data_IF_222527183381
#
_entry.id   IF_222527183381
#
_cell.length_a   1.000
_cell.length_b   1.000
_cell.length_c   1.000
_cell.angle_alpha   90.00
_cell.angle_beta   90.00
_cell.angle_gamma   90.00
#
_symmetry.space_group_name_H-M   'P 1'
#
loop_
_entity.id
_entity.type
_entity.pdbx_description
1 polymer ?
#
# COMPACT_ATOMS: atom_id res chain seq x y z
N UNK A 1 -7.56 -27.08 -20.66
CA UNK A 1 -8.79 -26.93 -19.70
C UNK A 1 -8.73 -25.66 -19.30
N UNK A 2 -7.85 -24.69 -18.88
CA UNK A 2 -7.79 -23.42 -18.09
C UNK A 2 -8.40 -21.99 -18.62
N UNK A 3 -8.83 -21.46 -20.05
CA UNK A 3 -9.23 -20.78 -20.39
C UNK A 3 -10.21 -20.31 -20.05
N UNK A 4 -11.25 -21.02 -19.63
CA UNK A 4 -12.29 -20.98 -19.53
C UNK A 4 -12.36 -20.77 -17.65
N UNK A 5 -11.50 -20.78 -17.01
CA UNK A 5 -11.72 -21.08 -15.79
C UNK A 5 -11.36 -19.21 -15.30
N UNK A 6 -10.06 -19.34 -16.38
CA UNK A 6 -9.80 -17.70 -15.81
C UNK A 6 -10.36 -16.42 -16.61
N UNK A 7 -11.27 -16.98 -17.49
CA UNK A 7 -12.34 -15.77 -18.08
C UNK A 7 -13.35 -15.75 -16.98
N UNK A 8 -13.74 -16.77 -16.57
CA UNK A 8 -14.56 -16.76 -15.86
C UNK A 8 -14.41 -15.89 -14.28
N UNK A 9 -13.20 -16.44 -13.48
CA UNK A 9 -12.39 -15.82 -12.30
C UNK A 9 -12.13 -13.93 -13.05
N UNK A 10 -11.74 -13.69 -13.66
CA UNK A 10 -11.91 -12.27 -14.25
C UNK A 10 -13.14 -11.45 -14.33
N UNK A 11 -14.14 -12.03 -14.70
CA UNK A 11 -15.23 -11.80 -15.06
C UNK A 11 -15.87 -11.46 -13.75
N UNK A 12 -15.59 -12.49 -12.79
CA UNK A 12 -16.08 -12.19 -11.12
C UNK A 12 -14.87 -11.15 -10.77
N UNK A 13 -14.26 -11.27 -10.74
CA UNK A 13 -13.16 -10.09 -9.96
C UNK A 13 -13.39 -8.40 -10.59
N UNK A 14 -14.31 -8.57 -11.66
CA UNK A 14 -14.52 -7.27 -12.73
C UNK A 14 -16.16 -6.90 -11.73
N UNK A 15 -17.23 -7.95 -11.44
CA UNK A 15 -18.60 -7.73 -10.96
C UNK A 15 -17.92 -7.48 -9.80
N UNK A 16 -17.48 -7.76 -8.75
CA UNK A 16 -16.62 -7.56 -7.83
C UNK A 16 -15.69 -6.24 -7.21
N UNK A 17 -15.06 -5.55 -8.36
CA UNK A 17 -14.85 -4.32 -8.18
C UNK A 17 -15.99 -3.57 -8.36
N UNK A 18 -16.44 -3.54 -9.65
CA UNK A 18 -17.77 -2.44 -9.66
C UNK A 18 -18.92 -2.30 -8.47
N UNK A 19 -19.15 -3.48 -7.75
CA UNK A 19 -20.18 -4.15 -6.71
C UNK A 19 -19.16 -3.27 -5.41
N UNK A 20 -18.42 -3.60 -5.20
CA UNK A 20 -17.48 -3.80 -3.24
C UNK A 20 -16.29 -2.95 -3.59
N UNK A 21 -15.93 -2.49 -4.37
CA UNK A 21 -14.29 -1.66 -4.18
C UNK A 21 -14.56 -0.32 -3.56
N UNK A 22 -15.82 -0.08 -3.15
CA UNK A 22 -15.38 1.37 -2.19
C UNK A 22 -15.79 0.92 -0.38
N UNK A 23 -16.39 -0.03 -0.69
CA UNK A 23 -16.33 -0.55 1.06
C UNK A 23 -15.33 -1.37 0.58
N UNK A 24 -14.54 -2.03 0.27
CA UNK A 24 -13.35 -2.31 0.43
C UNK A 24 -12.07 -1.36 0.94
N UNK A 25 -12.49 -0.65 0.16
CA UNK A 25 -11.33 0.76 -0.23
C UNK A 25 -11.39 1.73 1.62
N UNK A 26 -13.03 1.99 1.69
CA UNK A 26 -13.24 2.63 3.45
C UNK A 26 -13.16 1.64 4.83
N UNK A 27 -12.70 0.41 4.68
CA UNK A 27 -12.51 -0.48 5.09
C UNK A 27 -10.85 -0.40 5.26
N UNK A 28 -10.31 -0.30 3.92
CA UNK A 28 -8.98 -0.26 4.49
C UNK A 28 -8.24 1.01 4.63
N UNK A 29 -9.35 2.57 4.33
CA UNK A 29 -8.61 3.58 4.56
C UNK A 29 -8.94 3.70 6.78
N UNK A 30 -10.18 2.75 6.96
CA UNK A 30 -10.24 2.68 8.30
C UNK A 30 -9.12 1.99 8.82
N UNK A 31 -8.70 0.97 8.34
CA UNK A 31 -7.35 0.20 9.00
C UNK A 31 -6.19 0.39 8.81
N UNK A 32 -5.96 1.35 7.69
CA UNK A 32 -4.42 2.22 7.22
C UNK A 32 -3.85 3.15 7.96
N UNK A 33 -5.80 4.28 7.85
CA UNK A 33 -5.16 5.58 8.72
C UNK A 33 -4.81 6.24 7.41
N UNK A 34 -4.55 6.10 5.78
CA UNK A 34 -4.00 6.93 4.98
C UNK A 34 -5.09 6.48 3.57
N UNK A 35 -5.66 7.66 2.90
CA UNK A 35 -6.16 7.53 1.70
C UNK A 35 -5.57 6.70 0.64
N UNK A 36 -4.09 7.21 0.45
CA UNK A 36 -3.24 6.91 -0.91
C UNK A 36 -3.10 5.39 -0.46
N UNK A 37 -2.12 4.98 0.87
CA UNK A 37 -1.93 3.72 0.95
C UNK A 37 -3.37 2.88 0.82
N UNK A 38 -4.28 3.07 1.43
CA UNK A 38 -5.29 2.52 1.08
C UNK A 38 -5.69 2.33 -0.39
N UNK A 39 -5.23 3.10 -1.61
CA UNK A 39 -5.93 3.39 -2.75
C UNK A 39 -4.88 1.99 -2.86
N UNK A 40 -3.34 2.17 -2.75
CA UNK A 40 -2.54 0.94 -3.37
C UNK A 40 -2.92 0.14 -2.89
N UNK A 41 -3.02 -0.22 -1.67
CA UNK A 41 -3.70 -1.54 -1.16
C UNK A 41 -4.78 -2.07 -1.86
N UNK A 42 -5.95 -1.60 -1.81
CA UNK A 42 -6.93 -1.81 -2.96
C UNK A 42 -6.72 -2.23 -4.43
N UNK A 43 -5.96 -2.18 -5.44
CA UNK A 43 -5.74 -2.20 -6.20
C UNK A 43 -4.46 -3.36 -6.45
N UNK A 44 -3.52 -3.43 -5.05
CA UNK A 44 -2.74 -4.73 -5.08
C UNK A 44 -3.52 -5.84 -4.73
N UNK A 45 -4.47 -5.64 -3.99
CA UNK A 45 -5.71 -6.73 -3.87
C UNK A 45 -6.26 -7.55 -4.76
N UNK A 46 -6.76 -6.89 -5.33
CA UNK A 46 -7.42 -6.34 -6.61
C UNK A 46 -6.54 -7.29 -8.02
N UNK A 47 -4.84 -7.07 -8.06
CA UNK A 47 -3.82 -7.54 -9.06
C UNK A 47 -3.76 -8.72 -8.25
N UNK A 48 -3.72 -8.98 -7.26
CA UNK A 48 -3.78 -10.65 -6.41
C UNK A 48 -4.61 -11.44 -6.88
N UNK A 49 -5.77 -10.83 -6.79
CA UNK A 49 -7.24 -11.70 -6.97
C UNK A 49 -7.20 -12.14 -8.56
N UNK A 50 -6.68 -10.88 -9.54
CA UNK A 50 -6.44 -11.27 -10.87
C UNK A 50 -5.26 -12.74 -11.12
N UNK A 51 -4.35 -12.30 -10.57
CA UNK A 51 -3.55 -13.54 -10.64
C UNK A 51 -3.96 -15.25 -9.62
N UNK A 52 -4.63 -15.20 -8.96
CA UNK A 52 -4.75 -15.86 -8.20
C UNK A 52 -5.97 -17.06 -8.45
N UNK A 53 -6.76 -16.10 -8.29
CA UNK A 53 -8.23 -17.01 -8.55
C UNK A 53 -8.46 -17.52 -10.02
N UNK A 54 -7.44 -17.26 -11.14
CA UNK A 54 -7.85 -18.71 -12.06
C UNK A 54 -7.31 -19.56 -11.47
N UNK A 55 -6.67 -19.62 -10.37
CA UNK A 55 -5.87 -20.69 -10.74
C UNK A 55 -6.24 -21.65 -9.34
N UNK A 56 -6.93 -21.07 -8.64
CA UNK A 56 -6.91 -21.28 -6.59
C UNK A 56 -8.74 -21.12 -6.37
N UNK A 57 -9.02 -20.58 -7.69
CA UNK A 57 -10.69 -20.38 -7.40
C UNK A 57 -10.92 -19.15 -6.63
N UNK A 58 -12.53 -18.54 -6.55
CA UNK A 58 -12.36 -17.28 -6.06
C UNK A 58 -13.05 -17.58 -4.74
N UNK A 59 -12.51 -17.22 -3.37
CA UNK A 59 -12.53 -17.39 -2.33
C UNK A 59 -14.36 -16.92 -1.80
N UNK A 60 -14.72 -18.23 -0.95
CA UNK A 60 -16.03 -17.85 -0.69
C UNK A 60 -16.05 -16.69 -0.12
N UNK A 61 -15.56 -15.82 0.26
CA UNK A 61 -15.87 -13.92 0.86
C UNK A 61 -15.20 -13.42 0.23
N UNK A 62 -15.18 -13.22 -1.15
CA UNK A 62 -14.45 -12.69 -1.62
C UNK A 62 -13.69 -10.75 -1.13
N UNK A 63 -14.72 -10.12 -0.45
CA UNK A 63 -14.73 -9.31 0.22
C UNK A 63 -13.86 -8.98 1.04
N UNK A 64 -13.83 -9.91 2.29
CA UNK A 64 -13.05 -10.31 3.51
C UNK A 64 -11.47 -10.91 2.94
N UNK A 65 -11.70 -11.51 1.75
CA UNK A 65 -10.44 -11.97 1.22
C UNK A 65 -9.48 -10.37 0.73
N UNK A 66 -10.32 -9.72 -0.19
CA UNK A 66 -10.10 -8.52 -0.76
C UNK A 66 -9.30 -6.91 0.37
N UNK A 67 -9.44 -7.18 1.49
CA UNK A 67 -9.44 -6.19 2.34
C UNK A 67 -8.45 -7.03 3.39
N UNK A 68 -8.27 -8.55 3.59
CA UNK A 68 -7.06 -8.83 4.03
C UNK A 68 -5.73 -8.87 3.33
N UNK A 69 -6.12 -9.05 2.01
CA UNK A 69 -4.44 -8.82 0.97
C UNK A 69 -4.23 -7.64 1.01
N UNK A 70 -5.25 -6.87 0.66
CA UNK A 70 -4.80 -5.34 0.50
C UNK A 70 -3.82 -4.67 1.71
N UNK A 71 -4.70 -5.20 3.32
CA UNK A 71 -4.17 -4.84 4.35
C UNK A 71 -2.45 -5.80 4.52
N UNK A 72 -2.61 -6.69 3.97
CA UNK A 72 -0.70 -7.16 3.46
C UNK A 72 0.36 -6.65 3.10
N UNK A 73 -0.66 -5.76 1.77
CA UNK A 73 -0.06 -5.90 0.41
C UNK A 73 0.75 -4.57 0.75
N UNK A 74 0.02 -3.54 1.87
CA UNK A 74 0.49 -2.66 2.87
C UNK A 74 1.36 -2.37 3.58
N UNK A 75 1.15 -3.24 4.34
CA UNK A 75 2.35 -3.43 5.48
C UNK A 75 3.35 -4.08 4.95
N UNK A 76 3.77 -5.24 3.74
CA UNK A 76 4.69 -5.49 3.16
C UNK A 76 5.43 -4.02 2.15
N UNK A 77 4.86 -2.96 1.64
CA UNK A 77 5.22 -2.37 1.14
C UNK A 77 6.00 -1.28 1.93
N UNK A 78 5.19 -0.89 3.40
CA UNK A 78 5.64 -0.33 4.31
C UNK A 78 7.01 -0.92 4.73
N UNK A 79 7.64 -2.38 5.07
CA UNK A 79 8.37 -3.01 5.42
C UNK A 79 9.57 -2.85 4.45
N UNK A 80 9.27 -2.75 3.28
CA UNK A 80 9.98 -2.62 2.31
C UNK A 80 10.52 -1.17 1.97
N UNK A 81 9.99 -0.23 2.11
CA UNK A 81 10.03 1.28 1.52
C UNK A 81 11.44 1.27 3.12
N UNK A 82 10.91 1.15 4.54
CA UNK A 82 11.55 1.58 5.73
C UNK A 82 13.38 0.53 5.22
N UNK A 83 13.26 -0.30 4.75
CA UNK A 83 14.82 -0.88 4.64
C UNK A 83 15.16 -0.34 3.40
N UNK A 84 14.58 0.42 2.67
CA UNK A 84 14.97 1.22 1.55
C UNK A 84 15.95 2.44 1.78
N UNK A 85 15.15 3.21 3.32
CA UNK A 85 15.61 4.58 3.77
C UNK A 85 16.99 3.69 4.71
N UNK A 86 16.72 2.71 4.97
CA UNK A 86 17.99 2.25 5.80
C UNK A 86 19.22 1.69 5.34
N UNK A 87 19.16 1.11 3.95
CA UNK A 87 20.02 1.02 3.41
C UNK A 87 20.52 2.77 2.99
N UNK A 88 20.19 3.24 2.20
CA UNK A 88 20.67 4.38 2.51
C UNK A 88 21.01 5.47 2.48
N UNK A 89 20.45 5.34 4.06
CA UNK A 89 20.90 5.69 5.27
C UNK A 89 22.43 5.91 5.37
N UNK A 90 22.66 3.91 5.59
CA UNK A 90 24.28 3.51 5.87
C UNK A 90 24.88 3.98 4.67
N UNK A 91 24.41 3.81 2.74
CA UNK A 91 25.06 3.79 2.28
C UNK A 91 25.51 6.15 2.19
N UNK A 92 25.32 6.58 2.70
CA UNK A 92 25.23 7.82 3.10
C UNK A 92 26.01 8.34 4.00
N UNK A 93 26.27 7.47 5.19
CA UNK A 93 27.09 7.11 6.29
C UNK A 93 28.35 6.47 5.82
N UNK A 94 28.26 5.58 4.76
CA UNK A 94 29.78 5.19 4.64
C UNK A 94 30.60 6.08 3.58
N UNK A 95 29.53 6.51 2.79
CA UNK A 95 30.57 7.86 1.90
C UNK A 95 31.11 8.39 2.42
N UNK A 96 30.40 9.10 4.00
CA UNK A 96 30.76 10.14 4.56
C UNK A 96 31.79 9.74 5.93
N UNK A 97 31.81 8.59 5.51
CA UNK A 97 33.44 8.18 6.72
C UNK A 97 34.74 8.86 6.21
N UNK A 98 35.24 9.90 6.61
CA UNK A 98 36.45 10.42 6.08
C UNK A 98 37.39 9.39 6.23
N UNK A 99 37.84 9.31 5.19
CA UNK A 99 39.48 8.67 5.39
C UNK A 99 40.35 9.75 6.26
N UNK A 100 40.51 10.04 7.69
CA UNK A 100 41.29 10.40 8.45
C UNK A 100 40.70 10.59 9.76
N UNK A 101 41.07 11.10 11.01
CA UNK A 101 40.68 11.28 12.22
C UNK A 101 39.90 12.55 12.96
N UNK A 102 39.01 12.86 13.29
CA UNK A 102 38.79 13.97 14.48
C UNK A 102 37.18 14.27 14.85
N UNK A 103 37.05 14.47 15.90
CA UNK A 103 35.05 15.08 15.91
C UNK A 103 35.26 16.02 16.68
N UNK A 104 33.90 16.82 16.00
CA UNK A 104 33.15 17.76 16.73
C UNK A 104 32.27 18.38 15.78
N UNK A 105 30.75 18.63 16.11
CA UNK A 105 29.81 19.30 16.17
C UNK A 105 29.18 19.86 15.01
N UNK A 106 27.45 19.66 14.85
CA UNK A 106 26.53 20.03 13.87
C UNK A 106 24.84 19.85 14.24
N UNK A 107 24.87 20.35 15.19
CA UNK A 107 23.10 20.32 15.30
C UNK A 107 22.64 21.16 14.23
N UNK A 108 21.22 20.93 13.85
CA UNK A 108 20.08 21.53 13.17
C UNK A 108 18.43 20.46 13.31
N UNK A 109 17.73 21.54 13.88
CA UNK A 109 16.53 20.86 14.22
C UNK A 109 15.67 21.40 12.97
N UNK A 110 14.26 20.32 13.21
CA UNK A 110 12.73 20.61 12.71
C UNK A 110 12.28 21.34 11.34
N UNK A 111 11.54 20.54 11.10
CA UNK A 111 9.71 20.75 10.64
C UNK A 111 10.02 21.24 9.48
N UNK A 112 8.83 20.96 8.40
CA UNK A 112 8.45 20.96 7.68
C UNK A 112 7.20 19.73 6.49
N UNK A 113 6.66 19.20 7.24
CA UNK A 113 5.38 18.00 6.53
C UNK A 113 4.04 18.07 7.44
N UNK A 114 3.31 19.51 7.85
CA UNK A 114 2.60 20.01 7.84
C UNK A 114 1.71 20.14 6.83
N UNK A 115 1.22 19.28 6.20
CA UNK A 115 0.42 20.23 5.16
C UNK A 115 -0.77 18.68 4.66
N UNK A 116 -0.83 19.00 6.25
CA UNK A 116 -2.45 18.24 6.55
C UNK A 116 -3.59 19.39 6.92
N UNK A 117 -3.61 20.31 5.51
CA UNK A 117 -4.81 21.50 5.99
C UNK A 117 -6.18 21.37 5.03
N UNK A 118 -5.93 20.76 3.63
CA UNK A 118 -7.31 20.89 2.67
C UNK A 118 -7.52 19.76 2.16
N UNK A 119 -8.81 19.71 2.30
CA UNK A 119 -10.07 19.31 1.27
C UNK A 119 -10.97 17.87 2.02
N UNK A 120 -11.59 17.88 2.79
CA UNK A 120 -12.94 17.02 3.22
C UNK A 120 -13.01 17.95 4.24
N UNK A 121 -14.73 18.23 3.94
CA UNK A 121 -15.65 18.93 5.01
C UNK A 121 -15.36 20.26 4.88
N UNK A 122 -16.16 20.98 3.88
CA UNK A 122 -16.60 22.20 4.13
C UNK A 122 -18.12 22.40 3.54
N UNK A 123 -19.13 21.87 4.44
CA UNK A 123 -20.42 21.92 3.57
C UNK A 123 -20.80 23.30 3.48
N UNK A 124 -20.63 23.97 2.42
CA UNK A 124 -21.72 25.08 1.77
C UNK A 124 -21.29 25.26 -0.05
N UNK A 125 -21.48 23.91 -0.61
CA UNK A 125 -22.16 24.43 -2.05
C UNK A 125 -23.27 23.13 -2.26
#
# INVERSE_FOLDING_TARGET
MNEGSAAVARATAEAIYRAESRRVFATLVRLLGDFDLAEEALHDAFRAALEQWPRDGVPENPRAWLVSTGRFKAIDGIRRQARFVAIDDVAEQVDAIPDDASPLDGESIEDDRLRLVFTCCHPAL
#
